data_IF_018540461858
#
_entry.id   IF_018540461858
#
_cell.length_a   1.000
_cell.length_b   1.000
_cell.length_c   1.000
_cell.angle_alpha   90.00
_cell.angle_beta   90.00
_cell.angle_gamma   90.00
#
_symmetry.space_group_name_H-M   'P 1'
#
loop_
_entity.id
_entity.type
_entity.pdbx_description
1 polymer ?
#
# COMPACT_ATOMS: atom_id res chain seq x y z
N UNK A 1 4.60 -6.03 13.75
CA UNK A 1 4.76 -7.26 12.76
C UNK A 1 6.24 -6.95 11.96
N UNK A 2 6.49 -8.55 12.46
CA UNK A 2 8.04 -9.04 11.62
C UNK A 2 7.59 -9.77 10.73
N UNK A 3 7.93 -9.34 9.39
CA UNK A 3 7.73 -9.93 7.90
C UNK A 3 9.12 -10.79 7.97
N UNK A 4 10.20 -10.80 9.02
CA UNK A 4 11.42 -11.88 8.75
C UNK A 4 10.75 -12.81 8.99
N UNK A 5 9.96 -13.09 10.18
CA UNK A 5 9.67 -14.83 10.82
C UNK A 5 8.54 -14.67 10.64
N UNK A 6 7.15 -14.02 10.69
CA UNK A 6 6.19 -14.32 11.07
C UNK A 6 5.27 -13.56 9.60
N UNK A 7 5.36 -13.65 7.72
CA UNK A 7 5.23 -13.27 7.03
C UNK A 7 3.77 -13.01 6.64
N UNK A 8 2.87 -14.53 6.39
CA UNK A 8 1.90 -14.59 5.97
C UNK A 8 1.09 -14.23 7.17
N UNK A 9 1.37 -13.81 8.79
CA UNK A 9 0.64 -13.31 9.49
C UNK A 9 0.76 -11.85 9.80
N UNK A 10 1.71 -11.20 9.04
CA UNK A 10 2.13 -10.07 8.54
C UNK A 10 1.50 -9.02 7.28
N UNK A 11 1.14 -10.50 6.56
CA UNK A 11 0.76 -9.87 5.03
C UNK A 11 -0.96 -10.06 5.58
N UNK A 12 -1.60 -11.20 6.34
CA UNK A 12 -2.85 -11.06 6.22
C UNK A 12 -3.94 -9.87 7.39
N UNK A 13 -2.31 -9.61 8.46
CA UNK A 13 -3.21 -8.15 8.88
C UNK A 13 -2.91 -7.03 8.06
N UNK A 14 -1.72 -6.60 7.56
CA UNK A 14 -1.59 -5.69 6.39
C UNK A 14 -3.63 -5.80 5.69
N UNK A 15 -3.33 -6.99 4.70
CA UNK A 15 -4.49 -7.16 4.20
C UNK A 15 -5.70 -6.88 4.72
N UNK A 16 -6.28 -7.18 5.68
CA UNK A 16 -7.02 -7.38 6.79
C UNK A 16 -8.12 -5.94 6.81
N UNK A 17 -6.89 -4.73 7.21
CA UNK A 17 -6.83 -3.49 7.84
C UNK A 17 -7.10 -2.64 6.39
N UNK A 18 -6.41 -3.07 5.23
CA UNK A 18 -6.16 -1.95 4.16
C UNK A 18 -7.51 -2.80 3.63
N UNK A 19 -8.18 -3.80 3.48
CA UNK A 19 -9.68 -3.97 2.71
C UNK A 19 -10.75 -3.16 3.41
N UNK A 20 -10.61 -3.33 4.63
CA UNK A 20 -11.87 -2.70 5.48
C UNK A 20 -11.29 -1.18 5.51
N UNK A 21 -10.69 -0.57 5.29
CA UNK A 21 -10.53 0.64 5.21
C UNK A 21 -10.63 1.21 3.55
N UNK A 22 -10.13 0.44 2.95
CA UNK A 22 -10.57 0.88 1.30
C UNK A 22 -12.14 0.97 0.67
N UNK A 23 -13.25 -0.13 1.62
CA UNK A 23 -14.65 -0.06 1.63
C UNK A 23 -15.12 1.44 2.29
N UNK A 24 -14.38 1.92 3.05
CA UNK A 24 -14.96 3.41 3.93
C UNK A 24 -14.40 4.44 3.36
N UNK A 25 -15.23 6.19 3.16
CA UNK A 25 -14.94 7.13 2.71
C UNK A 25 -13.51 7.50 2.66
N UNK A 26 -12.79 8.00 2.28
CA UNK A 26 -10.97 8.13 2.91
C UNK A 26 -11.37 10.07 3.03
N UNK A 27 -11.09 9.54 4.61
CA UNK A 27 -10.92 10.93 4.75
C UNK A 27 -9.16 11.09 5.33
N UNK A 28 -8.56 12.23 5.53
CA UNK A 28 -7.32 12.66 6.23
C UNK A 28 -6.84 11.13 7.16
N UNK A 29 -7.49 10.73 8.24
CA UNK A 29 -7.05 9.73 8.89
C UNK A 29 -7.02 8.17 8.20
N UNK A 30 -7.88 8.11 7.46
CA UNK A 30 -7.80 6.78 6.59
C UNK A 30 -7.07 6.98 5.77
N UNK A 31 -7.13 7.52 5.22
CA UNK A 31 -5.28 8.04 4.46
C UNK A 31 -4.69 7.38 4.86
N UNK A 32 -4.25 8.02 6.28
CA UNK A 32 -2.73 8.23 6.54
C UNK A 32 -2.74 6.63 7.71
N UNK A 33 -3.58 5.97 7.96
CA UNK A 33 -3.48 4.52 8.35
C UNK A 33 -3.29 3.62 7.08
N UNK A 34 -3.93 3.80 5.71
CA UNK A 34 -3.50 3.61 5.03
C UNK A 34 -2.14 3.22 4.42
N UNK A 35 -1.87 4.69 4.40
CA UNK A 35 -0.13 4.89 3.98
C UNK A 35 0.57 4.52 5.09
N UNK A 36 0.31 4.23 6.53
CA UNK A 36 0.62 3.65 7.66
C UNK A 36 0.66 2.21 7.29
N UNK A 37 -0.30 1.63 6.92
CA UNK A 37 -0.57 -0.10 6.64
C UNK A 37 0.68 -0.45 5.79
N UNK A 38 0.76 0.09 4.50
CA UNK A 38 1.72 0.12 3.39
C UNK A 38 3.08 0.25 3.85
N UNK A 39 3.02 1.17 4.59
CA UNK A 39 4.72 1.23 4.64
C UNK A 39 5.10 0.43 5.86
N UNK A 40 4.81 -0.52 6.69
CA UNK A 40 5.29 -1.55 7.03
C UNK A 40 5.63 -2.38 5.97
N UNK A 41 5.17 -2.59 5.36
CA UNK A 41 6.12 -3.38 3.88
C UNK A 41 7.10 -2.82 2.86
N UNK A 42 6.70 -1.15 2.49
CA UNK A 42 7.91 -0.78 1.70
C UNK A 42 8.50 -0.35 2.43
N UNK A 43 8.69 0.49 3.69
CA UNK A 43 9.88 1.34 4.06
C UNK A 43 10.15 0.49 5.74
N UNK A 44 10.36 -0.85 5.73
CA UNK A 44 10.50 -1.40 6.93
C UNK A 44 11.77 -0.73 7.77
N UNK A 45 11.40 -0.77 9.18
CA UNK A 45 12.59 -0.78 10.03
C UNK A 45 14.21 -1.40 9.95
N UNK A 46 13.99 -2.35 9.23
CA UNK A 46 14.67 -3.34 8.85
C UNK A 46 14.59 -3.96 7.66
N UNK A 47 15.78 -3.96 6.56
CA UNK A 47 15.21 -4.25 5.08
C UNK A 47 14.66 -6.14 5.34
N UNK A 48 13.88 -6.44 4.61
CA UNK A 48 13.42 -7.39 4.30
C UNK A 48 13.52 -8.60 3.44
N UNK A 49 14.06 -9.98 3.89
CA UNK A 49 14.73 -10.84 2.72
C UNK A 49 14.30 -10.66 1.31
N UNK A 50 14.70 -10.93 0.61
CA UNK A 50 14.68 -11.25 -0.88
C UNK A 50 13.30 -11.93 -1.39
N UNK A 51 13.31 -13.18 -0.38
CA UNK A 51 12.55 -14.30 -0.37
C UNK A 51 10.76 -13.47 -0.16
N UNK A 52 10.44 -12.80 1.10
CA UNK A 52 9.91 -11.89 1.41
C UNK A 52 9.25 -11.04 0.05
N UNK A 53 10.26 -10.14 -0.17
CA UNK A 53 9.56 -9.27 -1.21
C UNK A 53 9.30 -10.08 -2.37
N UNK A 54 9.88 -11.32 -3.09
CA UNK A 54 9.62 -11.53 -3.89
C UNK A 54 8.26 -12.49 -3.97
N UNK A 55 7.68 -12.87 -2.68
CA UNK A 55 6.36 -13.71 -2.68
C UNK A 55 5.55 -12.32 -2.78
N UNK A 56 6.03 -11.12 -1.21
CA UNK A 56 4.39 -10.40 -1.12
C UNK A 56 4.56 -8.87 -1.89
N UNK A 57 5.28 -8.65 -2.80
CA UNK A 57 5.39 -7.49 -3.42
C UNK A 57 4.56 -7.14 -4.71
N UNK A 58 3.77 -8.63 -5.15
CA UNK A 58 2.73 -8.54 -5.73
C UNK A 58 1.26 -7.86 -5.12
N UNK A 59 0.91 -9.04 -4.22
CA UNK A 59 0.06 -8.72 -3.63
C UNK A 59 -0.24 -7.54 -2.83
N UNK A 60 0.79 -6.81 -2.12
CA UNK A 60 0.97 -5.71 -1.69
C UNK A 60 0.94 -4.66 -2.56
N UNK A 61 0.99 -4.43 -3.44
CA UNK A 61 1.44 -3.56 -4.80
C UNK A 61 -0.49 -3.69 -5.31
N UNK A 62 -1.02 -4.75 -5.43
CA UNK A 62 -2.74 -4.55 -5.62
C UNK A 62 -2.72 -3.46 -4.63
N UNK A 63 -2.83 -3.40 -3.18
CA UNK A 63 -3.10 -2.62 -2.09
C UNK A 63 -3.08 -1.04 -2.46
N UNK A 64 -1.53 -0.59 -2.82
CA UNK A 64 -1.42 0.75 -3.29
C UNK A 64 -2.14 1.22 -4.27
N UNK A 65 -2.08 0.06 -5.31
CA UNK A 65 -2.78 0.79 -6.62
C UNK A 65 -4.47 1.11 -6.16
N UNK A 66 -4.91 -0.11 -5.48
CA UNK A 66 -6.19 0.87 -4.64
C UNK A 66 -5.82 1.88 -4.34
N UNK A 67 -5.35 2.02 -3.43
CA UNK A 67 -4.98 3.86 -2.81
C UNK A 67 -5.02 4.73 -3.67
N UNK A 68 -4.20 4.39 -4.63
CA UNK A 68 -3.84 4.92 -5.76
C UNK A 68 -5.55 6.14 -6.09
N UNK A 69 -5.88 4.81 -6.73
CA UNK A 69 -7.36 5.20 -7.46
C UNK A 69 -8.39 5.99 -6.40
N UNK A 70 -8.53 5.47 -5.07
CA UNK A 70 -9.26 6.14 -4.27
C UNK A 70 -8.76 7.44 -4.00
N UNK A 71 -7.37 8.02 -3.88
CA UNK A 71 -7.02 9.57 -3.90
C UNK A 71 -7.50 10.37 -4.88
N UNK A 72 -7.47 9.45 -6.52
CA UNK A 72 -7.87 9.91 -6.87
C UNK A 72 -9.38 10.39 -7.05
N UNK A 73 -10.22 9.91 -6.53
CA UNK A 73 -11.83 9.92 -6.67
C UNK A 73 -12.29 10.87 -5.73
N UNK A 74 -11.17 11.14 -4.67
CA UNK A 74 -11.38 11.70 -3.66
C UNK A 74 -10.37 13.54 -4.07
N UNK A 75 -9.90 13.46 -5.43
CA UNK A 75 -9.40 14.61 -6.18
C UNK A 75 -7.86 14.82 -5.05
N UNK A 76 -7.07 13.90 -4.44
CA UNK A 76 -5.93 14.08 -3.38
C UNK A 76 -4.40 13.80 -4.33
N UNK A 77 -4.80 14.61 -5.15
CA UNK A 77 -3.97 14.42 -6.81
C UNK A 77 -2.63 14.52 -6.50
N UNK A 78 -2.13 15.28 -5.50
CA UNK A 78 -0.86 15.37 -5.14
C UNK A 78 -0.03 14.13 -4.13
N UNK A 79 -1.33 13.47 -3.58
CA UNK A 79 -0.42 12.22 -3.40
C UNK A 79 -0.37 11.15 -3.92
N UNK A 80 -1.89 11.02 -4.75
CA UNK A 80 -1.95 10.37 -5.62
C UNK A 80 -0.73 10.27 -6.60
N UNK A 81 0.08 11.34 -7.17
CA UNK A 81 1.23 11.41 -7.50
C UNK A 81 2.06 10.72 -7.48
N UNK A 82 2.69 11.61 -5.70
CA UNK A 82 3.19 10.67 -5.10
C UNK A 82 3.61 9.34 -4.77
N UNK A 83 2.50 8.61 -4.69
CA UNK A 83 2.19 7.40 -4.82
C UNK A 83 2.78 6.36 -5.96
N UNK A 84 2.12 7.14 -7.07
CA UNK A 84 2.37 6.55 -8.19
C UNK A 84 4.29 6.39 -8.52
N UNK A 85 4.67 7.46 -8.45
CA UNK A 85 6.53 7.62 -8.22
C UNK A 85 6.77 6.95 -7.30
N UNK A 86 6.63 6.31 -6.26
CA UNK A 86 7.04 5.58 -4.79
C UNK A 86 6.79 4.10 -5.71
N UNK A 87 5.69 3.44 -6.22
CA UNK A 87 5.48 2.66 -7.35
C UNK A 87 6.27 2.02 -8.57
N UNK A 88 6.86 2.99 -8.87
CA UNK A 88 7.48 3.29 -10.14
C UNK A 88 6.34 2.70 -11.41
N UNK A 89 4.97 3.07 -11.05
CA UNK A 89 4.06 2.47 -11.51
C UNK A 89 3.87 3.17 -12.79
N UNK A 90 4.55 3.64 -13.79
CA UNK A 90 4.31 4.41 -15.19
C UNK A 90 2.93 4.12 -16.09
N UNK A 91 2.54 3.24 -16.07
CA UNK A 91 1.19 2.49 -16.49
C UNK A 91 0.05 3.29 -15.91
N UNK A 92 0.27 3.56 -14.48
CA UNK A 92 -0.77 4.31 -13.15
C UNK A 92 -1.09 6.00 -14.23
N UNK A 93 -0.44 6.62 -14.94
CA UNK A 93 -0.57 7.78 -15.48
C UNK A 93 -1.13 7.98 -17.07
N UNK A 94 -1.02 6.40 -17.46
CA UNK A 94 -1.41 6.59 -19.04
C UNK A 94 -2.93 6.15 -19.00
N UNK A 95 -3.84 5.33 -18.24
CA UNK A 95 -5.40 5.25 -17.53
C UNK A 95 -6.19 5.73 -17.37
N UNK A 96 -5.35 6.64 -16.99
CA UNK A 96 -6.76 7.88 -15.95
C UNK A 96 -7.91 8.63 -17.17
#
# INVERSE_FOLDING_TARGET
MDWSTMADESYQGLSSVTNHLLRLPLDADREAQLEAALRVFYAPAAPLPDTIILEYREPVTKYARRLFHHLLRHQRFEKAFLLAVDLEARDLFMVS
#
